data_IF_160375715091
#
_entry.id   IF_160375715091
#
_cell.length_a   1.000
_cell.length_b   1.000
_cell.length_c   1.000
_cell.angle_alpha   90.00
_cell.angle_beta   90.00
_cell.angle_gamma   90.00
#
_symmetry.space_group_name_H-M   'P 1'
#
loop_
_entity.id
_entity.type
_entity.pdbx_description
1 polymer ?
#
# COMPACT_ATOMS: atom_id res chain seq x y z
N UNK A 1 64.37 -19.12 -66.94
CA UNK A 1 63.03 -18.03 -66.45
C UNK A 1 62.21 -19.21 -66.10
N UNK A 2 61.86 -18.71 -64.74
CA UNK A 2 60.97 -19.50 -63.83
C UNK A 2 59.66 -18.61 -63.71
N UNK A 3 58.32 -19.36 -64.10
CA UNK A 3 56.75 -18.48 -64.18
C UNK A 3 56.69 -18.29 -62.71
N UNK A 4 56.37 -17.25 -62.91
CA UNK A 4 55.68 -17.08 -61.48
C UNK A 4 54.11 -17.77 -61.44
N UNK A 5 54.16 -18.37 -60.45
CA UNK A 5 52.08 -18.71 -60.51
C UNK A 5 51.09 -17.68 -59.99
N UNK A 6 50.07 -17.33 -60.62
CA UNK A 6 49.48 -16.41 -60.59
C UNK A 6 48.18 -17.24 -59.54
N UNK A 7 47.73 -16.60 -58.15
CA UNK A 7 46.73 -17.36 -57.39
C UNK A 7 47.32 -16.99 -55.93
N UNK A 8 48.30 -16.48 -55.50
CA UNK A 8 47.71 -16.20 -53.96
C UNK A 8 46.93 -15.03 -54.14
N UNK A 9 45.98 -14.62 -54.02
CA UNK A 9 45.16 -13.45 -53.66
C UNK A 9 45.92 -12.81 -52.28
N UNK A 10 46.07 -12.24 -52.01
CA UNK A 10 46.49 -11.28 -50.88
C UNK A 10 45.03 -11.96 -49.63
N UNK A 11 45.48 -12.57 -48.87
CA UNK A 11 44.78 -12.57 -47.72
C UNK A 11 43.99 -10.79 -47.58
N UNK A 12 42.79 -9.97 -47.60
CA UNK A 12 42.68 -9.11 -47.11
C UNK A 12 42.81 -8.88 -45.64
N UNK A 13 43.97 -8.05 -45.27
CA UNK A 13 44.43 -7.93 -43.83
C UNK A 13 42.76 -7.02 -43.44
N UNK A 14 41.69 -7.78 -43.20
CA UNK A 14 40.60 -7.43 -42.39
C UNK A 14 41.21 -6.47 -41.33
N UNK A 15 40.25 -5.25 -40.76
CA UNK A 15 41.11 -4.22 -39.93
C UNK A 15 40.98 -5.38 -38.62
N UNK A 16 39.88 -6.11 -38.50
CA UNK A 16 39.65 -7.35 -37.36
C UNK A 16 40.48 -8.59 -37.48
N UNK A 17 41.48 -8.43 -37.95
CA UNK A 17 42.44 -9.87 -38.25
C UNK A 17 43.31 -10.09 -36.92
N UNK A 18 43.05 -11.65 -36.12
CA UNK A 18 43.47 -11.86 -35.06
C UNK A 18 45.06 -11.24 -34.87
N UNK A 19 45.98 -11.63 -35.76
CA UNK A 19 47.20 -11.64 -35.86
C UNK A 19 47.82 -10.53 -36.42
N UNK A 20 47.02 -9.18 -36.83
CA UNK A 20 47.27 -7.49 -36.97
C UNK A 20 46.90 -6.67 -35.69
N UNK A 21 46.09 -7.39 -34.86
CA UNK A 21 45.42 -6.39 -34.14
C UNK A 21 46.82 -6.31 -33.22
N UNK A 22 47.06 -4.86 -32.47
CA UNK A 22 47.57 -3.80 -31.60
C UNK A 22 47.65 -4.61 -30.23
N UNK A 23 49.15 -4.62 -30.03
CA UNK A 23 49.16 -5.26 -28.44
C UNK A 23 48.18 -4.42 -27.70
N UNK A 24 47.61 -4.38 -26.36
CA UNK A 24 46.62 -3.96 -25.85
C UNK A 24 47.94 -2.72 -24.87
N UNK A 25 47.96 -1.77 -24.47
CA UNK A 25 49.06 -1.20 -23.30
C UNK A 25 48.25 -0.54 -22.29
N UNK A 26 47.76 -1.00 -21.67
CA UNK A 26 46.80 -0.98 -20.54
C UNK A 26 45.83 0.06 -20.14
N UNK A 27 45.85 1.02 -21.39
CA UNK A 27 45.52 2.67 -21.33
C UNK A 27 44.08 2.85 -20.76
N UNK A 28 43.06 1.69 -21.19
CA UNK A 28 41.46 1.60 -21.38
C UNK A 28 40.91 0.92 -19.80
N UNK A 29 39.89 0.58 -19.92
CA UNK A 29 39.12 -0.35 -19.10
C UNK A 29 38.38 -1.49 -19.48
N UNK A 30 38.42 -2.14 -18.88
CA UNK A 30 37.52 -3.50 -19.41
C UNK A 30 36.19 -2.78 -19.32
N UNK A 31 35.29 -3.08 -20.36
CA UNK A 31 33.87 -2.98 -19.93
C UNK A 31 32.90 -2.66 -18.46
N UNK A 32 33.00 -3.41 -17.64
CA UNK A 32 32.44 -3.49 -16.20
C UNK A 32 33.44 -2.44 -15.34
N UNK A 33 34.56 -2.16 -16.01
CA UNK A 33 35.32 -1.32 -15.15
C UNK A 33 34.66 0.37 -15.59
N UNK A 34 34.25 0.38 -16.95
CA UNK A 34 33.86 1.54 -17.54
C UNK A 34 32.59 1.94 -16.88
N UNK A 35 31.81 0.77 -16.99
CA UNK A 35 30.21 0.84 -16.28
C UNK A 35 30.10 1.91 -15.06
N UNK A 36 31.51 0.87 -14.17
CA UNK A 36 31.53 1.59 -12.66
C UNK A 36 31.83 2.63 -13.07
N UNK A 37 33.03 3.41 -13.39
CA UNK A 37 33.32 4.81 -13.90
C UNK A 37 32.16 5.51 -14.04
N UNK A 38 31.24 4.88 -15.25
CA UNK A 38 29.84 6.11 -15.49
C UNK A 38 28.87 6.22 -14.26
N UNK A 39 28.37 4.74 -13.83
CA UNK A 39 27.47 4.83 -12.50
C UNK A 39 28.32 6.41 -11.51
N UNK A 40 29.12 5.96 -11.30
CA UNK A 40 30.35 7.17 -10.21
C UNK A 40 30.00 8.28 -10.72
N UNK A 41 30.10 8.65 -11.90
CA UNK A 41 30.27 9.93 -13.26
C UNK A 41 28.38 10.57 -12.68
N UNK A 42 27.46 9.51 -13.39
CA UNK A 42 26.23 10.07 -12.60
C UNK A 42 25.57 10.20 -11.18
N UNK A 43 26.24 9.43 -9.96
CA UNK A 43 26.12 9.65 -9.08
C UNK A 43 26.73 11.27 -8.75
N UNK A 44 27.55 11.34 -9.12
CA UNK A 44 28.29 12.97 -9.02
C UNK A 44 27.79 13.83 -9.73
N UNK A 45 26.76 13.66 -10.67
CA UNK A 45 25.97 14.77 -11.05
C UNK A 45 24.73 14.91 -10.50
N UNK A 46 24.30 13.82 -9.91
CA UNK A 46 22.89 14.50 -8.83
C UNK A 46 23.77 15.23 -7.86
N UNK A 47 24.81 14.84 -7.08
CA UNK A 47 25.44 15.45 -5.78
C UNK A 47 25.34 17.18 -6.48
N UNK A 48 25.90 17.03 -7.38
CA UNK A 48 25.83 18.40 -8.40
C UNK A 48 24.48 19.26 -7.97
N UNK A 49 24.01 18.55 -8.07
CA UNK A 49 22.54 18.69 -8.24
C UNK A 49 21.75 19.46 -7.26
N UNK A 50 21.96 18.38 -5.96
CA UNK A 50 21.63 18.68 -4.79
C UNK A 50 21.91 19.58 -3.67
N UNK A 51 23.51 20.18 -4.34
CA UNK A 51 24.39 21.13 -3.37
C UNK A 51 23.86 22.29 -4.35
N UNK A 52 23.79 22.66 -5.32
CA UNK A 52 23.33 23.99 -6.59
C UNK A 52 22.29 23.93 -6.69
N UNK A 53 21.29 23.17 -7.06
CA UNK A 53 20.10 23.17 -7.52
C UNK A 53 19.07 23.10 -6.79
N UNK A 54 19.01 22.40 -6.04
CA UNK A 54 18.07 21.91 -4.96
C UNK A 54 17.68 23.06 -4.29
N UNK A 55 18.75 23.94 -3.88
CA UNK A 55 18.80 25.41 -2.22
C UNK A 55 18.01 26.33 -3.31
N UNK A 56 17.84 26.10 -4.82
CA UNK A 56 17.29 27.02 -5.53
C UNK A 56 15.75 27.04 -5.91
N UNK A 57 15.19 25.63 -5.44
CA UNK A 57 14.19 25.32 -5.68
C UNK A 57 13.14 25.70 -4.62
N UNK A 58 13.72 25.71 -3.40
CA UNK A 58 13.33 26.63 -2.23
C UNK A 58 12.48 27.85 -2.51
N UNK A 59 13.35 28.51 -3.26
CA UNK A 59 12.17 29.87 -3.48
C UNK A 59 10.99 29.80 -4.04
N UNK A 60 10.75 28.69 -5.07
CA UNK A 60 9.33 28.37 -5.48
C UNK A 60 8.52 27.13 -4.52
N UNK A 61 8.96 26.66 -3.53
CA UNK A 61 8.18 26.11 -2.37
C UNK A 61 7.14 27.08 -2.01
N UNK A 62 5.88 27.04 -1.85
CA UNK A 62 4.46 27.31 -1.08
C UNK A 62 4.27 26.26 0.00
N UNK A 63 4.11 27.20 1.33
CA UNK A 63 3.47 26.27 2.38
C UNK A 63 1.94 25.62 2.41
N UNK A 64 2.42 24.46 3.00
CA UNK A 64 0.59 23.52 2.94
C UNK A 64 -0.12 24.22 3.12
N UNK A 65 -1.41 25.10 2.99
CA UNK A 65 -2.41 25.31 3.73
C UNK A 65 -3.66 24.27 3.45
N UNK A 66 -3.99 23.96 4.37
CA UNK A 66 -5.33 22.84 5.31
C UNK A 66 -6.10 23.05 4.14
N UNK A 67 -6.83 22.09 3.36
CA UNK A 67 -8.30 22.72 2.84
C UNK A 67 -9.00 23.26 3.72
N UNK A 68 -10.12 24.54 3.49
CA UNK A 68 -11.40 24.86 4.06
C UNK A 68 -12.41 24.14 4.33
N UNK A 69 -13.12 24.08 5.20
CA UNK A 69 -14.47 22.83 5.81
C UNK A 69 -15.47 23.06 4.32
N UNK A 70 -15.86 24.43 3.80
CA UNK A 70 -16.36 24.26 2.20
C UNK A 70 -15.95 23.69 0.98
N UNK A 71 -14.49 23.39 1.07
CA UNK A 71 -13.76 22.12 0.84
C UNK A 71 -14.21 20.66 0.55
N UNK A 72 -15.38 20.18 0.31
CA UNK A 72 -15.58 18.94 1.20
C UNK A 72 -14.89 17.87 -0.27
N UNK A 73 -15.17 18.27 -1.34
CA UNK A 73 -15.14 17.40 -2.34
C UNK A 73 -13.56 16.81 -2.74
N UNK A 74 -13.30 15.46 -2.36
CA UNK A 74 -11.43 15.43 -2.91
C UNK A 74 -11.66 14.70 -4.25
N UNK A 75 -10.55 15.14 -5.32
CA UNK A 75 -10.55 14.72 -6.65
C UNK A 75 -9.25 14.07 -6.73
N UNK A 76 -9.21 12.51 -7.09
CA UNK A 76 -7.98 11.91 -7.23
C UNK A 76 -7.95 11.65 -8.91
N UNK A 77 -6.78 12.40 -9.42
CA UNK A 77 -6.78 11.73 -10.91
C UNK A 77 -5.23 10.99 -10.58
N UNK A 78 -4.84 10.37 -12.02
CA UNK A 78 -3.93 9.73 -12.01
C UNK A 78 -2.85 9.95 -13.52
N UNK A 79 -1.80 9.81 -12.97
CA UNK A 79 -1.15 10.45 -14.29
C UNK A 79 0.47 10.09 -14.11
N UNK A 80 0.73 9.44 -15.42
CA UNK A 80 1.93 8.31 -15.77
C UNK A 80 2.78 9.54 -16.28
N UNK A 81 4.43 9.46 -16.08
CA UNK A 81 4.91 10.27 -16.74
C UNK A 81 5.21 9.85 -17.88
N UNK A 82 5.69 10.45 -19.00
CA UNK A 82 6.23 10.26 -20.19
C UNK A 82 5.56 9.12 -21.09
N UNK A 83 4.61 8.50 -20.70
CA UNK A 83 3.66 7.91 -20.94
C UNK A 83 2.29 7.85 -21.37
N UNK A 84 1.41 7.84 -22.57
CA UNK A 84 0.00 8.21 -22.41
C UNK A 84 -0.33 6.58 -22.37
N UNK A 85 -1.47 6.58 -21.05
CA UNK A 85 -1.96 5.69 -20.60
C UNK A 85 -3.68 6.17 -20.20
N UNK A 86 -4.23 5.32 -21.15
CA UNK A 86 -6.41 5.28 -20.96
C UNK A 86 -6.53 5.91 -19.43
N UNK A 87 -6.35 5.19 -18.57
CA UNK A 87 -6.65 5.56 -17.12
C UNK A 87 -6.57 6.71 -17.01
N UNK A 88 -5.73 7.88 -17.52
CA UNK A 88 -4.97 8.89 -16.93
C UNK A 88 -6.29 9.87 -17.06
N UNK A 89 -7.33 9.43 -17.56
CA UNK A 89 -8.20 10.02 -18.13
C UNK A 89 -9.93 10.24 -16.65
N UNK A 90 -9.39 9.00 -16.57
CA UNK A 90 -10.19 8.41 -15.08
C UNK A 90 -10.02 9.67 -13.66
N UNK A 91 -11.18 9.81 -13.15
CA UNK A 91 -11.18 10.84 -12.72
C UNK A 91 -11.87 10.43 -11.28
N UNK A 92 -11.57 10.09 -9.71
CA UNK A 92 -12.26 9.81 -8.88
C UNK A 92 -12.59 10.95 -8.06
N UNK A 93 -13.97 10.55 -7.48
CA UNK A 93 -14.33 11.56 -6.46
C UNK A 93 -14.73 11.47 -5.40
N UNK A 94 -14.45 11.96 -4.16
CA UNK A 94 -14.77 10.86 -2.54
C UNK A 94 -15.55 12.19 -1.83
N UNK A 95 -15.99 11.79 -1.31
CA UNK A 95 -17.02 12.61 -0.22
C UNK A 95 -17.27 12.25 0.76
N UNK A 96 -17.03 12.43 2.15
CA UNK A 96 -18.00 12.14 3.32
C UNK A 96 -19.15 12.47 3.88
N UNK A 97 -20.12 11.72 4.40
CA UNK A 97 -21.49 11.75 4.66
C UNK A 97 -21.81 13.11 5.58
N UNK A 98 -20.73 13.33 6.70
CA UNK A 98 -20.83 13.83 7.31
C UNK A 98 -20.89 15.74 7.44
N UNK A 99 -19.70 16.03 6.13
CA UNK A 99 -19.25 16.90 5.24
C UNK A 99 -20.64 17.77 4.94
N UNK A 100 -21.30 16.66 3.94
CA UNK A 100 -22.57 17.53 3.59
C UNK A 100 -23.45 18.35 3.98
N UNK A 101 -23.95 19.18 3.81
CA UNK A 101 -25.04 20.35 3.81
C UNK A 101 -26.28 19.95 3.85
N UNK A 102 -26.74 18.74 4.27
CA UNK A 102 -27.68 18.24 4.46
C UNK A 102 -28.28 17.78 5.71
N UNK A 103 -30.16 17.63 5.91
CA UNK A 103 -30.67 17.38 7.19
C UNK A 103 -30.94 15.82 7.02
N UNK A 104 -30.69 15.18 8.37
CA UNK A 104 -30.92 13.38 7.92
C UNK A 104 -31.90 13.42 7.32
N UNK A 105 -32.82 13.25 7.60
CA UNK A 105 -33.70 13.13 6.24
C UNK A 105 -33.42 12.72 4.59
N UNK A 106 -32.94 13.68 4.61
CA UNK A 106 -32.20 14.13 3.21
C UNK A 106 -31.04 13.71 3.03
N UNK A 107 -30.01 13.57 3.88
CA UNK A 107 -28.72 12.08 4.88
C UNK A 107 -29.52 11.04 3.84
N UNK A 108 -30.51 10.51 4.57
CA UNK A 108 -30.97 9.31 4.37
C UNK A 108 -31.17 8.83 2.78
N UNK A 109 -32.32 9.64 2.28
CA UNK A 109 -32.75 10.09 0.68
C UNK A 109 -31.37 10.09 0.18
N UNK A 110 -30.45 10.74 0.15
CA UNK A 110 -29.00 10.64 -0.50
C UNK A 110 -28.18 9.56 -0.63
N UNK A 111 -28.04 8.73 0.59
CA UNK A 111 -27.93 7.62 0.44
C UNK A 111 -28.45 6.15 -0.27
N UNK A 112 -29.86 6.26 -0.34
CA UNK A 112 -30.63 5.35 -1.12
C UNK A 112 -30.14 5.56 -2.54
N UNK A 113 -30.01 6.80 -3.03
CA UNK A 113 -29.95 7.43 -4.13
C UNK A 113 -28.79 7.08 -4.92
N UNK A 114 -27.83 6.94 -3.80
CA UNK A 114 -26.60 6.43 -3.97
C UNK A 114 -26.26 5.07 -3.95
N UNK A 115 -27.22 4.66 -3.43
CA UNK A 115 -26.76 2.65 -3.59
C UNK A 115 -25.51 2.24 -3.19
N UNK A 116 -24.77 1.31 -3.87
CA UNK A 116 -23.83 0.63 -3.57
C UNK A 116 -22.36 1.33 -4.03
N UNK A 117 -22.41 2.70 -4.09
CA UNK A 117 -21.59 3.71 -4.24
C UNK A 117 -21.10 4.57 -2.77
N UNK A 118 -22.14 4.09 -1.20
CA UNK A 118 -21.63 4.51 -0.45
C UNK A 118 -21.19 3.51 0.78
N UNK A 119 -20.06 3.61 1.25
CA UNK A 119 -19.20 2.35 2.11
C UNK A 119 -19.26 2.22 3.45
N UNK A 120 -20.77 2.95 3.80
CA UNK A 120 -20.89 3.67 5.39
C UNK A 120 -20.71 4.35 6.03
N UNK A 121 -19.92 5.34 5.31
CA UNK A 121 -18.97 6.34 5.62
C UNK A 121 -18.75 7.48 4.62
N UNK A 122 -17.98 7.23 3.50
CA UNK A 122 -17.73 8.01 2.18
C UNK A 122 -18.47 7.23 0.83
N UNK A 123 -18.85 8.64 0.19
CA UNK A 123 -19.72 8.27 -1.34
C UNK A 123 -17.95 7.96 -1.84
N UNK A 124 -18.21 7.39 -2.96
CA UNK A 124 -17.10 7.06 -3.89
C UNK A 124 -17.53 7.16 -5.47
N UNK A 125 -17.29 8.15 -6.28
CA UNK A 125 -17.64 7.80 -7.68
C UNK A 125 -16.60 8.10 -8.98
N UNK A 126 -16.74 7.59 -9.72
CA UNK A 126 -16.05 7.71 -10.68
C UNK A 126 -16.18 7.82 -12.27
N UNK A 127 -15.22 8.36 -12.67
CA UNK A 127 -15.62 8.63 -14.48
C UNK A 127 -14.37 8.39 -15.46
N UNK A 128 -15.03 7.45 -16.30
CA UNK A 128 -13.80 7.37 -17.40
C UNK A 128 -15.06 7.43 -18.67
N UNK A 129 -15.85 8.28 -18.59
CA UNK A 129 -16.89 8.08 -20.34
C UNK A 129 -16.36 9.01 -21.05
N UNK A 130 -15.39 10.05 -20.95
CA UNK A 130 -15.04 10.93 -21.78
C UNK A 130 -13.79 10.68 -21.67
N UNK A 131 -12.74 11.72 -23.36
CA UNK A 131 -11.54 11.45 -23.33
C UNK A 131 -10.74 12.55 -22.69
N UNK A 132 -10.81 13.23 -21.72
CA UNK A 132 -10.38 14.78 -20.99
C UNK A 132 -10.64 13.91 -19.72
N UNK A 133 -9.69 14.95 -18.78
CA UNK A 133 -9.93 14.37 -17.58
C UNK A 133 -10.99 15.79 -16.96
N UNK A 134 -10.94 16.81 -17.19
CA UNK A 134 -11.23 18.01 -17.28
C UNK A 134 -13.08 17.50 -17.30
N UNK A 135 -13.20 17.35 -18.45
CA UNK A 135 -14.53 16.64 -18.83
C UNK A 135 -15.45 15.35 -17.68
N UNK A 136 -14.51 14.67 -17.39
CA UNK A 136 -14.76 13.86 -16.59
C UNK A 136 -14.86 14.23 -15.05
N UNK A 137 -14.38 15.14 -14.48
CA UNK A 137 -14.25 16.03 -13.28
C UNK A 137 -15.52 16.90 -13.59
N UNK A 138 -15.93 17.61 -14.44
CA UNK A 138 -16.86 18.05 -14.64
C UNK A 138 -18.08 17.50 -14.75
N UNK A 139 -18.41 16.47 -15.60
CA UNK A 139 -19.51 15.58 -15.33
C UNK A 139 -19.71 15.08 -13.61
N UNK A 140 -18.47 14.75 -12.88
CA UNK A 140 -18.97 14.58 -11.89
C UNK A 140 -19.16 15.41 -10.44
N UNK A 141 -18.85 16.48 -10.83
CA UNK A 141 -19.68 17.74 -10.91
C UNK A 141 -20.95 18.02 -10.51
N UNK A 142 -21.45 17.83 -11.86
CA UNK A 142 -22.61 17.98 -12.52
C UNK A 142 -23.75 16.70 -11.56
N UNK A 143 -23.00 15.42 -11.56
CA UNK A 143 -23.90 14.64 -11.28
C UNK A 143 -23.77 14.46 -9.22
N UNK A 144 -22.99 15.22 -8.90
CA UNK A 144 -22.74 15.96 -7.31
C UNK A 144 -23.78 16.89 -7.08
N UNK A 145 -24.20 17.80 -7.86
CA UNK A 145 -25.30 18.30 -8.18
C UNK A 145 -26.93 18.51 -8.17
N UNK A 146 -26.88 17.13 -9.11
CA UNK A 146 -27.97 16.65 -9.54
C UNK A 146 -28.38 15.81 -8.21
N UNK A 147 -27.28 14.96 -7.21
CA UNK A 147 -27.58 14.09 -6.13
C UNK A 147 -27.95 15.09 -5.41
N UNK A 148 -27.52 16.08 -5.07
CA UNK A 148 -27.51 17.13 -3.84
C UNK A 148 -29.26 17.59 -3.89
N UNK A 149 -29.42 18.38 -5.45
CA UNK A 149 -30.99 18.79 -5.88
C UNK A 149 -31.87 17.98 -5.31
N UNK A 150 -31.92 16.51 -6.01
CA UNK A 150 -32.59 15.59 -5.61
C UNK A 150 -32.79 14.88 -4.31
N UNK A 151 -31.52 14.96 -3.76
CA UNK A 151 -31.66 14.85 -1.97
C UNK A 151 -32.70 15.99 -1.03
N UNK A 152 -32.27 17.10 -1.17
CA UNK A 152 -33.48 18.25 -0.91
C UNK A 152 -35.04 18.36 -1.70
N UNK A 153 -35.11 18.00 -2.71
CA UNK A 153 -36.48 17.73 -3.73
C UNK A 153 -37.37 16.99 -1.75
N UNK A 154 -38.60 17.75 -1.46
CA UNK A 154 -39.49 17.38 -1.06
C UNK A 154 -40.91 16.56 -1.39
N UNK A 155 -40.41 16.10 -2.85
CA UNK A 155 -41.90 15.06 -2.88
C UNK A 155 -41.92 14.01 -3.05
N UNK A 156 -40.67 13.01 -2.80
CA UNK A 156 -40.70 11.53 -2.19
C UNK A 156 -39.50 11.96 -0.86
N UNK A 157 -39.69 11.08 -0.12
CA UNK A 157 -38.87 11.09 1.30
C UNK A 157 -38.16 9.69 1.30
N UNK A 158 -38.46 8.61 0.94
CA UNK A 158 -38.52 7.29 0.89
C UNK A 158 -38.23 6.54 2.46
N UNK A 159 -39.16 7.02 3.61
CA UNK A 159 -39.02 6.58 4.71
C UNK A 159 -39.32 5.34 4.90
N UNK A 160 -40.33 4.76 3.92
CA UNK A 160 -40.53 3.86 4.51
C UNK A 160 -39.55 2.77 3.41
N UNK A 161 -38.29 3.14 2.59
CA UNK A 161 -37.43 1.97 2.18
C UNK A 161 -36.22 1.67 2.82
N UNK A 162 -35.79 0.47 3.24
CA UNK A 162 -34.63 0.49 4.40
C UNK A 162 -33.59 0.97 3.66
N UNK A 163 -32.29 1.57 4.20
CA UNK A 163 -31.12 1.56 3.65
C UNK A 163 -30.15 -0.23 3.21
N UNK A 164 -30.12 -0.30 1.85
CA UNK A 164 -29.26 -1.49 1.72
C UNK A 164 -27.83 -1.32 2.00
N UNK A 165 -27.13 -1.92 2.66
CA UNK A 165 -25.93 -2.27 3.54
C UNK A 165 -25.41 -3.38 3.15
N UNK A 166 -25.99 -4.05 2.21
CA UNK A 166 -25.40 -5.81 1.79
C UNK A 166 -24.50 -5.40 0.75
N UNK A 167 -23.78 -4.39 -0.02
CA UNK A 167 -22.99 -4.22 -0.41
C UNK A 167 -21.33 -3.83 0.02
N UNK A 168 -21.80 -3.38 2.13
CA UNK A 168 -20.78 -3.15 2.37
C UNK A 168 -19.86 -4.24 3.79
N UNK A 169 -18.79 -4.77 2.68
CA UNK A 169 -18.35 -5.96 3.42
C UNK A 169 -17.22 -5.44 4.92
N UNK A 170 -17.86 -5.34 6.16
CA UNK A 170 -17.20 -4.98 7.23
C UNK A 170 -16.17 -6.04 7.63
N UNK A 171 -15.03 -5.74 7.80
CA UNK A 171 -14.09 -6.46 8.22
C UNK A 171 -13.94 -6.61 9.58
N UNK A 172 -14.34 -7.66 10.30
CA UNK A 172 -13.96 -7.70 11.65
C UNK A 172 -12.40 -6.98 12.26
N UNK A 173 -12.33 -5.93 13.02
CA UNK A 173 -10.94 -5.77 13.92
C UNK A 173 -10.69 -6.45 15.17
N UNK A 174 -9.99 -7.36 15.25
CA UNK A 174 -9.91 -7.83 16.46
C UNK A 174 -8.94 -6.83 17.19
N UNK A 175 -9.14 -6.52 18.42
CA UNK A 175 -8.29 -5.53 18.82
C UNK A 175 -7.18 -6.29 20.09
N UNK A 176 -6.48 -6.02 20.49
CA UNK A 176 -5.85 -6.48 21.90
C UNK A 176 -6.20 -6.88 22.55
N UNK A 177 -6.93 -7.64 23.95
CA UNK A 177 -7.65 -7.28 24.75
C UNK A 177 -7.35 -6.64 25.50
N UNK A 178 -8.16 -5.77 26.70
CA UNK A 178 -7.33 -4.37 27.55
C UNK A 178 -6.62 -5.26 28.67
N UNK A 179 -7.54 -6.21 28.59
CA UNK A 179 -6.98 -7.41 30.03
C UNK A 179 -6.00 -7.78 29.98
N UNK A 180 -5.30 -8.20 28.88
CA UNK A 180 -3.28 -8.45 28.61
C UNK A 180 -2.44 -7.32 28.51
N UNK A 181 -3.24 -6.29 28.69
CA UNK A 181 -2.24 -5.18 29.06
C UNK A 181 -1.64 -4.93 30.51
N UNK A 182 -0.21 -5.26 30.52
CA UNK A 182 0.19 -5.33 31.54
C UNK A 182 0.63 -3.52 31.64
N UNK A 183 0.06 -3.82 32.95
CA UNK A 183 -0.05 -2.10 33.82
C UNK A 183 1.71 -1.88 33.78
N UNK A 184 1.89 -0.13 33.80
CA UNK A 184 3.44 -0.03 33.98
C UNK A 184 3.92 -0.34 35.10
N UNK A 185 3.32 -0.92 36.46
CA UNK A 185 3.65 -1.05 37.75
C UNK A 185 4.03 -2.67 37.56
N UNK A 186 3.53 -3.60 36.53
CA UNK A 186 3.36 -5.16 36.43
C UNK A 186 4.74 -5.23 35.38
N UNK A 187 5.00 -3.91 34.96
CA UNK A 187 6.34 -4.50 34.02
C UNK A 187 7.92 -4.44 34.47
N UNK A 188 7.86 -3.65 35.62
CA UNK A 188 8.69 -3.62 36.32
C UNK A 188 8.72 -4.80 37.15
N UNK A 189 7.99 -5.83 37.77
CA UNK A 189 8.02 -6.72 38.57
C UNK A 189 7.93 -8.08 37.90
N UNK A 190 9.62 -8.67 37.79
CA UNK A 190 9.58 -10.29 37.38
C UNK A 190 8.43 -11.43 37.64
N UNK A 191 7.11 -10.55 38.22
CA UNK A 191 6.29 -11.50 38.93
C UNK A 191 5.31 -12.58 37.91
N UNK A 192 5.61 -12.79 36.83
CA UNK A 192 5.05 -13.93 35.96
C UNK A 192 5.39 -14.83 36.07
N UNK A 193 6.79 -14.91 36.91
CA UNK A 193 7.59 -16.25 37.26
C UNK A 193 6.74 -17.07 38.56
N UNK A 194 6.10 -16.04 39.35
CA UNK A 194 5.62 -16.27 40.43
C UNK A 194 4.01 -17.13 40.25
N UNK A 195 3.40 -17.01 38.95
CA UNK A 195 2.00 -17.11 39.46
C UNK A 195 2.13 -18.94 38.69
N UNK A 196 3.30 -18.97 37.52
CA UNK A 196 3.25 -20.04 36.66
C UNK A 196 4.22 -20.90 37.64
N UNK A 197 4.99 -20.57 38.76
CA UNK A 197 5.27 -21.51 39.77
C UNK A 197 4.44 -22.02 40.97
N UNK A 198 3.48 -21.12 41.05
CA UNK A 198 2.32 -21.39 42.06
C UNK A 198 1.39 -22.66 41.26
N UNK A 199 0.77 -22.61 40.24
CA UNK A 199 0.02 -23.44 39.22
C UNK A 199 0.50 -24.55 39.27
N UNK A 200 1.71 -24.32 38.87
CA UNK A 200 2.76 -26.33 38.63
C UNK A 200 2.81 -27.03 39.98
N UNK A 201 2.78 -26.38 41.27
CA UNK A 201 2.89 -26.73 42.38
C UNK A 201 1.43 -27.13 42.89
N UNK A 202 0.57 -26.68 42.91
CA UNK A 202 -0.42 -26.83 43.10
C UNK A 202 -0.70 -28.35 41.99
N UNK A 203 -0.91 -28.26 41.07
CA UNK A 203 -0.81 -29.30 39.85
C UNK A 203 -0.17 -30.89 40.32
N UNK A 204 1.11 -30.54 40.75
CA UNK A 204 2.12 -31.31 41.26
C UNK A 204 1.59 -32.41 42.81
N UNK A 205 1.16 -31.36 43.40
CA UNK A 205 0.45 -31.84 44.43
C UNK A 205 -0.56 -32.55 44.78
N UNK A 206 -1.60 -32.18 43.33
CA UNK A 206 -2.83 -33.03 43.22
C UNK A 206 -2.13 -34.55 42.33
N UNK A 207 -1.99 -34.57 41.52
CA UNK A 207 -1.16 -35.50 41.23
C UNK A 207 -0.28 -36.51 42.10
N UNK A 208 0.67 -36.58 42.70
CA UNK A 208 0.69 -37.12 44.37
C UNK A 208 -0.05 -37.55 45.34
N UNK A 209 -1.02 -36.51 44.95
CA UNK A 209 -2.61 -37.40 45.97
C UNK A 209 -3.34 -38.80 44.82
N UNK A 210 -3.05 -38.26 43.76
CA UNK A 210 -3.87 -39.34 42.73
C UNK A 210 -3.03 -40.96 42.98
N UNK A 211 -1.58 -40.55 42.61
CA UNK A 211 -0.98 -41.46 42.66
C UNK A 211 -0.67 -42.96 43.94
N UNK A 212 -0.63 -41.95 45.09
CA UNK A 212 -1.23 -42.95 46.54
C UNK A 212 -2.07 -43.50 46.51
N UNK A 213 -3.11 -42.90 45.77
CA UNK A 213 -5.10 -43.80 45.60
C UNK A 213 -4.67 -44.91 44.92
N UNK A 214 -3.92 -45.35 43.64
CA UNK A 214 -3.96 -45.50 42.69
C UNK A 214 -2.75 -47.07 43.11
N UNK A 215 -2.16 -46.60 44.24
CA UNK A 215 -0.93 -47.84 44.71
C UNK A 215 -1.61 -48.54 45.50
N UNK A 216 -2.25 -47.99 46.63
CA UNK A 216 -2.96 -48.75 47.84
C UNK A 216 -4.35 -49.53 47.91
N UNK A 217 -4.52 -49.39 45.87
CA UNK A 217 -5.48 -50.58 45.34
C UNK A 217 -5.02 -51.21 44.37
N UNK A 218 -3.94 -51.89 44.18
CA UNK A 218 -3.15 -52.96 43.64
C UNK A 218 -2.24 -53.38 45.26
N UNK A 219 -2.45 -53.07 46.18
CA UNK A 219 -1.63 -54.04 47.27
C UNK A 219 -3.10 -54.72 48.19
N UNK A 220 -3.77 -54.49 47.69
CA UNK A 220 -5.12 -54.87 48.41
C UNK A 220 -5.63 -56.63 47.45
N UNK A 221 -5.45 -56.33 45.87
CA UNK A 221 -5.23 -57.76 44.78
C UNK A 221 -4.28 -58.42 45.04
N UNK A 222 -3.18 -58.26 45.80
CA UNK A 222 -2.34 -59.89 45.67
C UNK A 222 -2.14 -60.54 46.72
N UNK A 223 -3.04 -60.63 47.43
CA UNK A 223 -2.99 -61.36 48.84
C UNK A 223 -4.04 -63.01 49.16
N UNK A 224 -4.30 -63.14 48.11
CA UNK A 224 -5.41 -64.39 48.03
C UNK A 224 -5.26 -64.94 46.80
N UNK A 225 -4.08 -65.48 46.94
CA UNK A 225 -3.91 -67.18 46.33
C UNK A 225 -2.84 -68.27 47.13
#
# INVERSE_FOLDING_TARGET
MARRRPGAAKRSTSEFDIESLPEYQFDSMTKPGYEILLAQAEIRKYLRKIKYELPQLEKFANPFNPPKKEQILCFKRMYYVGEEHPLQNKVVMTVELNDLPLNEEEKRKFILLCGTRFDGKTFKFSSEKFPHLTQNKKYLSDLMDRLLKEAKDKGETFKDIPIDTRHIKKKKKIKFPIEWRLSPQELTKDTVVDQISATNNIISSNESNLEQKLDTKSEIDTVKN
#
